data_IF_685392190211
#
_entry.id   IF_685392190211
#
_cell.length_a   1.000
_cell.length_b   1.000
_cell.length_c   1.000
_cell.angle_alpha   90.00
_cell.angle_beta   90.00
_cell.angle_gamma   90.00
#
_symmetry.space_group_name_H-M   'P 1'
#
loop_
_entity.id
_entity.type
_entity.pdbx_description
1 polymer ?
#
# COMPACT_ATOMS: atom_id res chain seq x y z
N UNK A 1 31.46 -13.51 -11.87
CA UNK A 1 29.96 -12.88 -12.54
C UNK A 1 29.34 -12.44 -10.89
N UNK A 2 29.32 -11.21 -10.47
CA UNK A 2 28.18 -10.63 -9.75
C UNK A 2 26.84 -10.90 -9.75
N UNK A 3 26.44 -11.65 -9.44
CA UNK A 3 24.62 -11.44 -9.20
C UNK A 3 24.71 -10.25 -8.37
N UNK A 4 24.26 -9.47 -8.75
CA UNK A 4 23.20 -8.33 -8.46
C UNK A 4 22.05 -8.83 -7.81
N UNK A 5 22.10 -9.37 -6.30
CA UNK A 5 20.66 -9.64 -6.05
C UNK A 5 20.24 -8.41 -5.77
N UNK A 6 18.91 -8.29 -6.70
CA UNK A 6 17.96 -7.25 -6.37
C UNK A 6 17.45 -7.54 -4.99
N UNK A 7 17.22 -6.97 -3.78
CA UNK A 7 16.68 -7.02 -2.45
C UNK A 7 15.48 -6.48 -3.00
N UNK A 8 14.62 -7.16 -3.12
CA UNK A 8 12.81 -6.67 -3.14
C UNK A 8 12.34 -6.98 -1.85
N UNK A 9 12.23 -5.85 -0.79
CA UNK A 9 11.59 -5.76 0.58
C UNK A 9 9.88 -5.30 0.30
N UNK A 10 9.63 -5.79 0.94
CA UNK A 10 7.80 -5.33 1.89
C UNK A 10 8.25 -4.80 2.90
N UNK A 11 7.49 -3.26 2.65
CA UNK A 11 7.69 -2.40 4.19
C UNK A 11 6.34 -2.04 4.62
N UNK A 12 5.83 -2.32 5.80
CA UNK A 12 4.31 -2.55 6.32
C UNK A 12 4.27 -1.10 7.08
N UNK A 13 3.42 -0.17 6.90
CA UNK A 13 3.20 0.81 7.53
C UNK A 13 1.15 0.83 8.59
N UNK A 14 1.50 0.97 9.94
CA UNK A 14 0.32 0.69 10.73
C UNK A 14 0.19 2.12 11.72
N UNK A 15 -0.37 1.68 12.73
CA UNK A 15 -0.05 2.87 14.16
C UNK A 15 1.00 2.82 14.63
N UNK A 16 1.49 1.87 14.70
CA UNK A 16 2.86 1.17 15.42
C UNK A 16 4.21 1.69 14.86
N UNK A 17 3.76 1.69 13.39
CA UNK A 17 4.94 1.79 12.44
C UNK A 17 4.62 3.04 11.07
N UNK A 18 4.28 4.22 11.99
CA UNK A 18 4.35 5.02 10.62
C UNK A 18 5.50 5.21 9.91
N UNK A 19 4.71 6.02 8.16
CA UNK A 19 5.61 6.80 7.43
C UNK A 19 5.99 7.86 8.01
N UNK A 20 7.43 8.17 7.31
CA UNK A 20 7.74 9.79 7.43
C UNK A 20 7.02 10.21 6.28
N UNK A 21 6.82 11.60 6.85
CA UNK A 21 5.87 12.50 5.66
C UNK A 21 6.35 12.71 4.01
N UNK A 22 7.84 12.37 4.23
CA UNK A 22 8.59 11.82 2.54
C UNK A 22 8.07 10.84 2.23
N UNK A 23 8.14 9.46 2.63
CA UNK A 23 7.33 8.23 2.36
C UNK A 23 5.98 8.46 1.70
N UNK A 24 5.09 9.26 3.06
CA UNK A 24 3.87 9.11 2.87
C UNK A 24 3.13 10.43 1.38
N UNK A 25 3.95 10.95 1.32
CA UNK A 25 3.88 11.52 -0.09
C UNK A 25 4.72 10.63 -0.94
N UNK A 26 5.48 9.88 -1.46
CA UNK A 26 5.90 9.24 -2.33
C UNK A 26 5.29 8.00 -2.57
N UNK A 27 4.25 7.93 -1.59
CA UNK A 27 3.13 6.39 -1.85
C UNK A 27 1.63 7.51 -2.14
N UNK A 28 1.41 8.12 -1.57
CA UNK A 28 0.22 9.02 -2.18
C UNK A 28 1.08 9.54 -3.63
N UNK A 29 1.76 9.72 -4.04
CA UNK A 29 2.15 10.27 -5.56
C UNK A 29 2.43 9.27 -6.63
N UNK A 30 2.68 8.04 -6.11
CA UNK A 30 2.60 6.74 -6.74
C UNK A 30 1.65 5.74 -7.11
N UNK A 31 0.78 6.16 -5.84
CA UNK A 31 -0.98 5.55 -6.07
C UNK A 31 -2.13 6.43 -7.13
N UNK A 32 -1.76 8.04 -7.17
CA UNK A 32 -2.09 8.89 -8.16
C UNK A 32 -1.40 8.33 -9.52
N UNK A 33 -0.39 8.35 -9.75
CA UNK A 33 0.14 8.10 -11.08
C UNK A 33 -0.04 6.70 -11.61
N UNK A 34 -0.20 5.50 -10.62
CA UNK A 34 -0.38 4.06 -11.02
C UNK A 34 -1.66 3.50 -11.02
N UNK A 35 -3.15 3.88 -10.50
CA UNK A 35 -4.29 3.74 -9.89
C UNK A 35 -5.14 4.14 -11.49
N UNK A 36 -4.26 5.25 -12.19
CA UNK A 36 -4.99 5.26 -13.77
C UNK A 36 -6.42 5.64 -13.63
N UNK A 37 -7.02 5.21 -14.38
CA UNK A 37 -8.51 5.46 -14.35
C UNK A 37 -9.52 4.69 -13.20
N UNK A 38 -8.49 4.25 -12.42
CA UNK A 38 -9.39 3.45 -11.01
C UNK A 38 -8.59 4.48 -10.27
N UNK A 39 -8.04 5.50 -10.44
CA UNK A 39 -7.69 6.49 -9.12
C UNK A 39 -8.16 7.72 -8.75
N UNK A 40 -8.10 7.76 -7.09
CA UNK A 40 -9.11 9.11 -6.65
C UNK A 40 -7.85 10.46 -6.75
N UNK A 41 -8.72 11.58 -6.48
CA UNK A 41 -7.27 12.68 -6.05
C UNK A 41 -6.56 12.22 -5.06
N UNK A 42 -5.58 13.30 -4.99
CA UNK A 42 -4.62 12.96 -4.08
C UNK A 42 -4.88 13.03 -2.82
N UNK A 43 -5.95 14.05 -2.43
CA UNK A 43 -6.52 14.27 -0.86
C UNK A 43 -7.47 12.75 -0.52
N UNK A 44 -7.86 12.45 -1.44
CA UNK A 44 -8.85 11.38 -1.05
C UNK A 44 -7.75 10.02 -0.69
N UNK A 45 -6.65 9.60 -1.71
CA UNK A 45 -5.89 9.03 -1.52
C UNK A 45 -5.55 9.33 -0.02
N UNK A 46 -4.73 9.89 0.28
CA UNK A 46 -4.36 10.65 1.60
C UNK A 46 -5.10 10.53 2.61
N UNK A 47 -6.58 10.78 2.87
CA UNK A 47 -7.59 10.43 3.77
C UNK A 47 -7.74 8.75 3.54
N UNK A 48 -7.60 7.68 2.70
CA UNK A 48 -7.76 6.74 3.10
C UNK A 48 -6.18 5.67 3.84
N UNK A 49 -4.82 6.69 3.61
CA UNK A 49 -3.98 6.48 4.32
C UNK A 49 -3.86 6.94 5.83
N UNK A 50 -4.33 7.78 5.82
CA UNK A 50 -4.50 8.43 7.11
C UNK A 50 -5.88 7.64 7.75
N UNK A 51 -6.99 7.26 7.12
CA UNK A 51 -7.72 6.00 8.24
C UNK A 51 -6.43 4.60 8.76
N UNK A 52 -5.83 3.98 7.75
CA UNK A 52 -5.02 2.56 7.52
C UNK A 52 -4.18 3.25 8.60
N UNK A 53 -3.60 4.31 8.85
CA UNK A 53 -2.35 4.72 9.64
C UNK A 53 -3.07 4.98 11.68
N UNK A 54 -4.42 5.53 11.35
CA UNK A 54 -4.82 5.52 12.82
C UNK A 54 -4.29 7.62 12.48
N UNK A 55 -4.13 8.05 12.41
CA UNK A 55 -3.96 9.85 11.90
C UNK A 55 -4.81 10.63 12.93
N UNK A 56 -6.13 9.97 12.92
CA UNK A 56 -7.55 10.14 13.57
C UNK A 56 -8.17 9.22 13.88
N UNK A 57 -8.88 9.12 14.70
CA UNK A 57 -9.70 7.94 15.76
C UNK A 57 -10.72 7.47 14.54
N UNK A 58 -10.12 6.13 14.24
CA UNK A 58 -10.74 5.12 13.18
C UNK A 58 -10.26 3.59 13.56
N UNK A 59 -10.85 2.81 12.69
CA UNK A 59 -9.94 1.63 12.71
C UNK A 59 -8.85 0.91 12.42
N UNK A 60 -8.33 1.82 11.95
CA UNK A 60 -6.79 1.41 11.25
C UNK A 60 -6.61 0.62 9.80
N UNK A 61 -5.91 -0.06 10.11
CA UNK A 61 -5.40 -1.04 9.30
C UNK A 61 -3.77 -0.52 8.94
N UNK A 62 -3.55 -1.03 7.45
CA UNK A 62 -1.98 -1.13 6.98
C UNK A 62 -1.94 -0.27 5.72
N UNK A 63 -1.02 0.16 5.29
CA UNK A 63 0.01 0.47 3.78
C UNK A 63 0.83 -0.54 3.66
N UNK A 64 0.81 -1.09 2.54
CA UNK A 64 2.19 -1.95 2.64
C UNK A 64 2.80 -1.49 1.01
N UNK A 65 3.75 -1.55 1.01
CA UNK A 65 4.79 -0.99 -0.22
C UNK A 65 5.77 -2.09 -0.81
N UNK A 66 6.24 -2.30 -1.77
CA UNK A 66 6.86 -3.28 -1.93
C UNK A 66 8.38 -2.48 -2.62
N UNK A 67 9.59 -2.62 -2.85
CA UNK A 67 10.52 -1.92 -2.94
C UNK A 67 11.50 -2.79 -4.24
N UNK A 68 11.53 -2.34 -5.34
CA UNK A 68 12.69 -3.30 -6.55
C UNK A 68 13.92 -2.35 -6.39
N UNK A 69 15.01 -2.37 -5.03
CA UNK A 69 16.14 -1.85 -4.86
C UNK A 69 15.57 -0.51 -4.35
N UNK A 70 15.96 0.84 -4.68
CA UNK A 70 15.43 1.92 -4.31
C UNK A 70 14.36 2.45 -4.86
N UNK A 71 13.61 1.63 -5.76
CA UNK A 71 12.29 2.05 -6.44
C UNK A 71 11.21 1.89 -5.64
N UNK A 72 10.10 1.94 -5.31
CA UNK A 72 8.99 1.99 -5.17
C UNK A 72 8.53 1.34 -5.87
N UNK A 73 7.97 -0.17 -6.09
CA UNK A 73 7.56 -0.85 -7.32
C UNK A 73 5.74 -1.10 -7.24
N UNK A 74 5.26 -1.12 -5.69
CA UNK A 74 3.82 -1.40 -5.84
C UNK A 74 3.44 -0.69 -4.64
N UNK A 75 2.27 -0.45 -4.44
CA UNK A 75 1.70 0.18 -2.89
C UNK A 75 0.25 -0.82 -2.70
N UNK A 76 -0.38 -1.49 -1.60
CA UNK A 76 -1.57 -1.53 -1.27
C UNK A 76 -2.41 -0.28 0.06
N UNK A 77 -3.19 -0.40 -0.21
CA UNK A 77 -3.75 0.20 1.27
C UNK A 77 -5.14 -0.58 1.33
N UNK A 78 -4.71 -1.09 2.76
CA UNK A 78 -5.80 -1.71 2.88
C UNK A 78 -6.67 -1.14 4.67
N UNK A 79 -7.70 -0.96 4.60
CA UNK A 79 -8.58 -0.44 5.94
C UNK A 79 -9.61 -1.51 6.44
N UNK A 80 -9.30 -1.33 8.31
CA UNK A 80 -10.17 -2.55 8.65
C UNK A 80 -11.26 -1.53 9.13
N UNK A 81 -12.71 -2.56 9.09
CA UNK A 81 -13.99 -2.10 8.94
C UNK A 81 -14.79 -1.63 10.33
N UNK A 82 -13.91 -2.31 10.88
CA UNK A 82 -14.64 -2.45 12.24
C UNK A 82 -15.80 -3.28 12.55
N UNK A 83 -16.24 -4.33 11.06
CA UNK A 83 -17.48 -4.49 11.22
C UNK A 83 -17.57 -6.27 10.75
N UNK A 84 -16.69 -6.76 11.97
CA UNK A 84 -16.66 -7.96 12.38
C UNK A 84 -17.71 -8.92 12.93
N UNK A 85 -18.06 -10.12 12.22
CA UNK A 85 -19.18 -10.88 12.17
C UNK A 85 -20.19 -10.30 11.31
N UNK A 86 -20.04 -9.26 10.35
CA UNK A 86 -21.21 -8.72 9.67
C UNK A 86 -20.82 -8.79 8.28
N UNK A 87 -19.83 -7.67 7.96
CA UNK A 87 -19.11 -7.57 6.45
C UNK A 87 -17.45 -8.22 6.88
N UNK A 88 -16.81 -8.19 5.71
CA UNK A 88 -15.46 -8.31 5.66
C UNK A 88 -14.83 -7.55 6.72
N UNK A 89 -13.28 -7.68 7.40
CA UNK A 89 -13.19 -7.26 8.26
C UNK A 89 -11.90 -6.21 8.09
N UNK A 90 -11.69 -6.43 6.76
CA UNK A 90 -10.49 -5.89 5.80
C UNK A 90 -11.11 -5.24 4.19
N UNK A 91 -10.98 -4.05 3.88
CA UNK A 91 -11.30 -4.03 2.70
C UNK A 91 -9.99 -2.84 1.88
N UNK A 92 -9.58 -3.75 1.03
CA UNK A 92 -9.40 -3.35 0.02
C UNK A 92 -9.53 -2.12 -0.69
N UNK A 93 -8.57 -1.08 -0.60
CA UNK A 93 -8.99 0.57 -0.48
C UNK A 93 -8.17 0.71 -2.07
N UNK A 94 -6.85 1.03 -2.47
CA UNK A 94 -6.17 0.72 -3.15
C UNK A 94 -4.86 -0.40 -3.40
N UNK A 95 -4.95 -0.73 -4.85
CA UNK A 95 -3.47 -1.51 -5.46
C UNK A 95 -2.48 -0.77 -6.42
N UNK A 96 -1.81 -0.39 -6.44
CA UNK A 96 -1.22 -0.23 -7.67
C UNK A 96 0.19 -0.74 -8.03
N UNK A 97 0.11 -1.50 -8.72
CA UNK A 97 2.09 -1.82 -9.84
C UNK A 97 2.59 -0.36 -10.39
N UNK A 98 3.94 -0.15 -10.28
CA UNK A 98 4.34 0.57 -11.46
C UNK A 98 4.15 0.17 -12.92
N UNK A 99 3.79 1.03 -13.58
CA UNK A 99 2.70 0.61 -14.82
C UNK A 99 4.17 -0.39 -15.73
N UNK A 100 5.56 -0.10 -15.97
CA UNK A 100 6.56 -0.60 -16.30
C UNK A 100 6.77 -1.94 -16.12
N UNK A 101 6.24 -2.21 -14.21
CA UNK A 101 6.46 -3.40 -13.77
C UNK A 101 5.09 -4.21 -13.75
N UNK A 102 4.08 -4.31 -14.52
CA UNK A 102 3.24 -4.99 -14.68
C UNK A 102 3.75 -6.24 -15.80
N UNK A 103 2.99 -6.90 -15.06
CA UNK A 103 2.71 -8.65 -15.68
C UNK A 103 3.90 -9.50 -15.20
N UNK A 104 4.94 -8.65 -14.38
CA UNK A 104 5.61 -9.39 -13.61
C UNK A 104 5.64 -10.33 -12.39
N UNK A 105 3.99 -10.12 -11.82
CA UNK A 105 4.02 -11.19 -10.58
C UNK A 105 3.82 -10.02 -9.30
N UNK A 106 4.76 -8.85 -9.76
CA UNK A 106 4.44 -8.20 -7.97
C UNK A 106 3.50 -7.82 -7.56
N UNK A 107 2.74 -7.30 -8.12
CA UNK A 107 1.13 -7.23 -7.68
C UNK A 107 0.52 -8.40 -6.49
N UNK A 108 1.06 -9.43 -7.71
CA UNK A 108 0.29 -10.59 -6.87
C UNK A 108 0.94 -11.07 -5.57
N UNK A 109 2.44 -10.77 -5.65
CA UNK A 109 3.05 -11.13 -4.17
C UNK A 109 2.50 -10.36 -3.21
N UNK A 110 2.41 -9.09 -3.47
CA UNK A 110 2.36 -7.83 -2.52
C UNK A 110 0.75 -8.27 -1.86
N UNK A 111 -0.24 -8.42 -2.73
CA UNK A 111 -1.68 -8.53 -2.45
C UNK A 111 -1.63 -10.05 -1.60
N UNK A 112 -0.74 -10.76 -1.76
CA UNK A 112 -0.77 -12.13 -1.35
C UNK A 112 0.11 -11.92 0.40
N UNK A 113 0.71 -10.95 0.30
CA UNK A 113 1.14 -10.59 1.74
C UNK A 113 0.37 -10.19 2.55
N UNK A 114 -0.22 -8.93 1.78
CA UNK A 114 -1.48 -8.14 2.57
C UNK A 114 -2.16 -9.11 2.88
N UNK A 115 -3.09 -9.77 2.21
CA UNK A 115 -3.83 -11.05 2.78
C UNK A 115 -3.45 -11.78 4.01
N UNK A 116 -2.11 -12.36 3.98
CA UNK A 116 -1.70 -13.18 4.97
C UNK A 116 -1.48 -12.14 6.41
N UNK A 117 -1.44 -10.57 6.38
CA UNK A 117 -1.21 -10.10 7.30
C UNK A 117 -2.58 -9.20 7.87
N UNK A 118 -3.87 -9.70 7.18
CA UNK A 118 -5.08 -9.43 7.50
C UNK A 118 -5.97 -10.30 8.40
#
# INVERSE_FOLDING_TARGET
MLKFTIMDNITIFNKGNKPTLEEKRKIIGFLYEHLEKFGDAKEDIAKAIDYSLEEYPSFGGFVMTYHSGPELAAAVVINRTGMEGYIPENILVYIATHKTLRGKGIGKKLMEAAINQS
#
